data_IF_088364020256
#
_entry.id   IF_088364020256
#
_cell.length_a   1.000
_cell.length_b   1.000
_cell.length_c   1.000
_cell.angle_alpha   90.00
_cell.angle_beta   90.00
_cell.angle_gamma   90.00
#
_symmetry.space_group_name_H-M   'P 1'
#
loop_
_entity.id
_entity.type
_entity.pdbx_description
1 polymer ?
#
# COMPACT_ATOMS: atom_id res chain seq x y z
N UNK A 1 -14.30 3.85 9.22
CA UNK A 1 -13.02 3.41 9.86
C UNK A 1 -12.60 4.07 11.47
N UNK A 2 -12.77 5.16 10.96
CA UNK A 2 -11.60 6.02 12.00
C UNK A 2 -13.45 6.07 13.36
N UNK A 3 -14.38 5.70 12.86
CA UNK A 3 -15.60 5.97 14.04
C UNK A 3 -15.82 4.87 14.64
N UNK A 4 -15.37 3.62 13.88
CA UNK A 4 -15.18 1.80 14.24
C UNK A 4 -14.27 1.85 15.20
N UNK A 5 -12.74 2.31 14.92
CA UNK A 5 -11.95 2.76 15.97
C UNK A 5 -12.13 3.08 16.92
N UNK A 6 -12.77 4.10 17.42
CA UNK A 6 -12.85 4.81 18.21
C UNK A 6 -14.21 4.31 19.28
N UNK A 7 -15.39 3.99 18.40
CA UNK A 7 -16.36 2.66 19.18
C UNK A 7 -15.14 1.54 19.87
N UNK A 8 -14.07 0.78 19.25
CA UNK A 8 -13.63 -0.32 19.82
C UNK A 8 -12.20 0.08 20.87
N UNK A 9 -12.05 1.58 21.88
CA UNK A 9 -10.84 2.24 22.06
C UNK A 9 -9.63 2.05 21.43
N UNK A 10 -9.76 2.00 20.19
CA UNK A 10 -8.49 1.89 19.38
C UNK A 10 -8.06 3.23 18.76
N UNK A 11 -6.52 3.48 18.76
CA UNK A 11 -6.20 4.91 18.57
C UNK A 11 -6.52 5.09 17.20
N UNK A 12 -7.50 6.43 16.70
CA UNK A 12 -7.35 6.45 15.51
C UNK A 12 -6.42 7.40 14.35
N UNK A 13 -5.25 7.32 15.13
CA UNK A 13 -4.04 8.03 14.47
C UNK A 13 -3.26 6.39 14.04
N UNK A 14 -3.21 5.58 14.77
CA UNK A 14 -2.87 4.08 14.55
C UNK A 14 -3.56 4.12 13.14
N UNK A 15 -4.54 3.95 13.03
CA UNK A 15 -5.68 3.40 12.66
C UNK A 15 -5.56 3.59 11.27
N UNK A 16 -5.62 5.53 11.12
CA UNK A 16 -5.47 5.92 9.88
C UNK A 16 -4.29 5.85 8.98
N UNK A 17 -3.04 5.41 9.85
CA UNK A 17 -1.60 5.19 9.27
C UNK A 17 -1.61 3.83 8.88
N UNK A 18 -2.57 2.91 9.00
CA UNK A 18 -2.78 1.63 8.33
C UNK A 18 -3.47 1.71 7.17
N UNK A 19 -4.64 2.69 7.01
CA UNK A 19 -5.07 2.90 5.48
C UNK A 19 -4.20 3.59 4.58
N UNK A 20 -3.82 4.41 4.89
CA UNK A 20 -2.59 5.38 4.30
C UNK A 20 -1.25 4.57 3.90
N UNK A 21 -1.04 3.16 4.48
CA UNK A 21 -0.47 1.93 4.07
C UNK A 21 -0.63 1.25 3.22
N UNK A 22 -2.16 0.79 3.39
CA UNK A 22 -3.04 0.03 2.61
C UNK A 22 -2.97 0.86 0.85
N UNK A 23 -3.55 2.37 0.79
CA UNK A 23 -3.79 3.15 0.20
C UNK A 23 -2.38 2.79 -1.06
N UNK A 24 -1.30 3.05 -0.19
CA UNK A 24 -0.32 3.27 -0.36
C UNK A 24 0.54 1.92 -1.44
N UNK A 25 -0.05 0.65 -0.91
CA UNK A 25 0.31 -0.67 -1.23
C UNK A 25 -0.52 -0.75 -2.55
N UNK A 26 -2.48 -0.70 -2.75
CA UNK A 26 -2.75 -0.23 -3.93
C UNK A 26 -2.51 0.06 -4.61
N UNK A 27 -2.16 1.65 -4.95
CA UNK A 27 -1.53 2.59 -5.73
C UNK A 27 -0.20 1.52 -6.77
N UNK A 28 0.01 0.94 -5.71
CA UNK A 28 1.48 0.21 -6.68
C UNK A 28 0.85 -0.96 -7.85
N UNK A 29 -0.03 -1.57 -7.66
CA UNK A 29 -0.96 -2.53 -8.58
C UNK A 29 -1.79 -1.24 -9.41
N UNK A 30 -2.41 -0.33 -9.52
CA UNK A 30 -3.00 0.76 -9.99
C UNK A 30 -2.23 2.13 -10.28
N UNK A 31 -0.92 2.00 -11.49
CA UNK A 31 -0.05 2.60 -11.59
C UNK A 31 -0.14 3.94 -12.22
N UNK A 32 -1.58 4.87 -12.07
CA UNK A 32 -1.66 6.04 -12.95
C UNK A 32 -0.93 6.99 -13.33
N UNK A 33 -0.28 7.30 -11.99
CA UNK A 33 0.79 8.25 -11.61
C UNK A 33 1.96 8.15 -12.61
N UNK A 34 2.41 6.61 -13.15
CA UNK A 34 3.45 6.32 -13.96
C UNK A 34 2.97 6.16 -15.12
N UNK A 35 1.66 6.27 -15.63
CA UNK A 35 1.36 6.27 -17.29
C UNK A 35 2.60 7.11 -17.79
N UNK A 36 2.63 8.74 -17.27
CA UNK A 36 3.38 9.93 -18.08
C UNK A 36 4.80 9.32 -17.86
N UNK A 37 5.54 8.85 -16.91
CA UNK A 37 7.15 8.31 -17.14
C UNK A 37 6.77 6.76 -18.17
N UNK A 38 6.00 5.93 -18.43
CA UNK A 38 6.05 5.29 -19.11
C UNK A 38 5.57 5.69 -20.92
N UNK A 39 5.20 6.74 -21.14
CA UNK A 39 4.72 7.39 -22.26
C UNK A 39 6.64 7.93 -22.23
N UNK A 40 6.78 8.24 -21.76
CA UNK A 40 8.24 9.20 -21.96
C UNK A 40 9.23 8.11 -21.92
N UNK A 41 9.22 7.17 -21.54
CA UNK A 41 9.94 5.93 -21.61
C UNK A 41 9.96 4.52 -22.86
N UNK A 42 8.84 4.91 -23.55
CA UNK A 42 8.02 4.46 -25.01
C UNK A 42 7.40 3.10 -24.60
N UNK A 43 7.24 2.77 -23.22
CA UNK A 43 6.50 1.40 -22.69
C UNK A 43 5.29 1.18 -22.33
N UNK A 44 4.52 -0.26 -22.92
CA UNK A 44 3.12 -0.27 -22.73
C UNK A 44 3.18 -0.88 -21.07
N UNK A 45 2.27 -0.36 -20.97
CA UNK A 45 1.76 -0.74 -19.50
C UNK A 45 1.94 -2.16 -18.95
N UNK A 46 1.18 -3.13 -20.30
CA UNK A 46 0.97 -4.50 -19.96
C UNK A 46 2.82 -5.34 -20.04
N UNK A 47 3.12 -4.19 -20.15
CA UNK A 47 4.65 -4.95 -20.23
C UNK A 47 5.62 -4.87 -18.68
N UNK A 48 4.99 -4.00 -18.03
CA UNK A 48 5.54 -3.78 -16.89
C UNK A 48 4.29 -4.52 -15.07
N UNK A 49 3.48 -4.23 -15.57
CA UNK A 49 2.67 -4.71 -14.88
C UNK A 49 2.69 -6.51 -14.33
N UNK A 50 3.48 -7.59 -14.90
CA UNK A 50 4.12 -8.41 -13.91
C UNK A 50 4.76 -8.11 -12.88
N UNK A 51 5.83 -7.22 -13.43
CA UNK A 51 6.45 -6.49 -12.18
C UNK A 51 6.15 -5.82 -11.28
N UNK A 52 5.30 -5.55 -11.71
CA UNK A 52 4.52 -4.46 -10.37
C UNK A 52 3.41 -5.51 -9.45
N UNK A 53 3.07 -6.70 -9.79
CA UNK A 53 1.94 -7.41 -9.29
C UNK A 53 3.43 -8.27 -8.77
N UNK A 54 4.59 -8.67 -8.93
CA UNK A 54 5.78 -9.56 -7.77
C UNK A 54 5.99 -8.58 -6.92
N UNK A 55 6.24 -7.07 -6.80
CA UNK A 55 6.47 -6.26 -6.33
C UNK A 55 5.11 -6.07 -4.83
N UNK A 56 4.18 -6.15 -5.43
CA UNK A 56 3.17 -6.02 -4.70
C UNK A 56 3.23 -6.54 -3.56
N UNK A 57 3.49 -8.19 -3.88
CA UNK A 57 3.46 -9.20 -3.06
C UNK A 57 4.81 -9.06 -2.04
N UNK A 58 5.74 -8.72 -2.64
CA UNK A 58 6.98 -8.72 -1.50
C UNK A 58 6.57 -7.37 -0.77
N UNK A 59 6.35 -5.77 -1.11
CA UNK A 59 5.93 -5.03 -0.13
C UNK A 59 4.73 -5.32 1.05
N UNK A 60 3.91 -5.96 -0.28
CA UNK A 60 2.44 -6.81 1.21
C UNK A 60 3.52 -7.50 2.24
N UNK A 61 4.15 -8.42 1.83
CA UNK A 61 4.99 -9.06 3.31
C UNK A 61 5.56 -8.17 4.14
N UNK A 62 6.34 -7.13 3.63
CA UNK A 62 7.02 -6.11 4.00
C UNK A 62 6.61 -5.28 5.35
N UNK A 63 4.99 -4.69 4.49
CA UNK A 63 4.04 -3.55 5.37
C UNK A 63 3.28 -4.70 6.16
N UNK A 64 3.22 -5.99 5.87
CA UNK A 64 2.28 -6.61 6.72
C UNK A 64 2.62 -6.85 8.30
N UNK A 65 4.04 -7.42 7.84
CA UNK A 65 5.15 -8.20 8.99
C UNK A 65 5.76 -6.65 9.82
N UNK A 66 6.21 -5.57 8.87
CA UNK A 66 5.79 -4.12 9.73
C UNK A 66 4.93 -3.53 10.78
N UNK A 67 3.58 -3.60 10.27
CA UNK A 67 2.21 -3.44 10.65
C UNK A 67 2.57 -4.31 12.29
N UNK A 68 2.15 -5.79 11.69
CA UNK A 68 1.74 -6.74 12.96
C UNK A 68 2.98 -6.29 13.93
N UNK A 69 4.80 -6.10 13.55
CA UNK A 69 5.28 -6.13 14.58
C UNK A 69 5.41 -4.41 15.57
N UNK A 70 5.02 -3.67 14.76
CA UNK A 70 5.21 -2.24 15.09
C UNK A 70 3.44 -2.35 16.12
N UNK A 71 2.53 -2.93 15.92
CA UNK A 71 1.21 -3.55 16.64
C UNK A 71 1.72 -4.30 17.80
N UNK A 72 2.80 -5.18 17.91
CA UNK A 72 2.87 -5.58 19.48
C UNK A 72 3.98 -5.16 19.89
N UNK A 73 4.69 -4.34 19.44
CA UNK A 73 5.43 -3.54 20.53
C UNK A 73 5.09 -1.59 21.29
N UNK A 74 3.31 -1.55 20.56
CA UNK A 74 2.95 -0.30 21.22
C UNK A 74 1.58 -0.20 20.90
#
# INVERSE_FOLDING_TARGET
MIEAALELGASPVKTAMRVQLGDAWNNMVQPFLLLPVLAIAGLKLKDIMGYLVMIMFWIGIVFGTSVLIWGYFV
#
